data_IF_939082908658
#
_entry.id   IF_939082908658
#
_cell.length_a   1.000
_cell.length_b   1.000
_cell.length_c   1.000
_cell.angle_alpha   90.00
_cell.angle_beta   90.00
_cell.angle_gamma   90.00
#
_symmetry.space_group_name_H-M   'P 1'
#
loop_
_entity.id
_entity.type
_entity.pdbx_description
1 polymer ?
#
# COMPACT_ATOMS: atom_id res chain seq x y z
N UNK A 1 -31.80 15.94 17.74
CA UNK A 1 -32.78 15.03 17.06
C UNK A 1 -31.81 16.17 15.83
N UNK A 2 -30.81 15.65 15.49
CA UNK A 2 -30.86 15.93 13.86
C UNK A 2 -29.50 14.66 13.80
N UNK A 3 -29.76 13.05 13.45
CA UNK A 3 -29.37 12.14 13.06
C UNK A 3 -29.68 12.02 11.44
N UNK A 4 -29.14 13.09 10.86
CA UNK A 4 -28.98 12.70 9.43
C UNK A 4 -28.00 11.76 8.98
N UNK A 5 -27.85 10.04 8.77
CA UNK A 5 -27.34 8.88 8.56
C UNK A 5 -26.73 10.24 7.22
N UNK A 6 -25.43 10.68 7.02
CA UNK A 6 -25.28 11.28 5.84
C UNK A 6 -24.25 10.47 5.47
N UNK A 7 -23.19 10.10 4.02
CA UNK A 7 -22.80 9.38 3.04
C UNK A 7 -21.43 9.94 3.72
N UNK A 8 -20.80 9.04 4.11
CA UNK A 8 -19.58 8.98 4.54
C UNK A 8 -18.38 9.84 3.08
N UNK A 9 -17.69 10.06 3.62
CA UNK A 9 -16.64 11.41 2.10
C UNK A 9 -16.81 12.02 1.43
N UNK A 10 -18.43 12.85 1.78
CA UNK A 10 -18.53 13.79 1.50
C UNK A 10 -18.07 15.12 2.09
N UNK A 11 -17.84 15.35 3.80
CA UNK A 11 -17.65 15.93 4.51
C UNK A 11 -15.83 15.92 5.28
N UNK A 12 -15.28 16.52 5.55
CA UNK A 12 -13.68 16.51 5.94
C UNK A 12 -13.68 15.11 7.09
N UNK A 13 -12.87 14.45 5.91
CA UNK A 13 -12.63 12.77 6.98
C UNK A 13 -12.60 12.98 8.49
N UNK A 14 -12.59 11.90 9.11
CA UNK A 14 -12.15 12.47 10.61
C UNK A 14 -11.14 11.12 10.65
N UNK A 15 -9.98 11.23 11.04
CA UNK A 15 -8.85 10.65 11.04
C UNK A 15 -9.10 9.72 12.74
N UNK A 16 -9.22 8.42 13.12
CA UNK A 16 -8.58 8.28 14.27
C UNK A 16 -7.13 7.47 13.99
N UNK A 17 -6.63 7.80 15.25
CA UNK A 17 -4.99 7.39 15.54
C UNK A 17 -5.10 5.90 15.72
N UNK A 18 -4.21 5.18 14.62
CA UNK A 18 -4.22 3.31 14.79
C UNK A 18 -3.69 3.26 16.17
N UNK A 19 -4.39 2.19 16.86
CA UNK A 19 -3.60 1.69 17.87
C UNK A 19 -2.75 0.71 17.98
N UNK A 20 -1.65 1.49 17.64
CA UNK A 20 -0.61 0.49 17.42
C UNK A 20 0.69 -0.52 18.05
N UNK A 21 0.05 0.25 19.66
CA UNK A 21 1.19 -0.25 20.14
C UNK A 21 0.01 -1.70 21.26
N UNK A 22 -1.49 -2.07 20.54
CA UNK A 22 -1.82 -2.85 21.86
C UNK A 22 -1.79 -4.40 21.16
N UNK A 23 -2.00 -5.48 21.42
CA UNK A 23 -1.25 -6.88 21.23
C UNK A 23 -1.78 -7.32 20.13
N UNK A 24 -3.46 -6.78 20.26
CA UNK A 24 -4.42 -6.89 18.91
C UNK A 24 -3.32 -6.54 17.76
N UNK A 25 -2.96 -5.21 17.64
CA UNK A 25 -2.51 -5.22 16.18
C UNK A 25 -1.54 -6.36 15.54
N UNK A 26 -0.85 -6.44 16.24
CA UNK A 26 0.03 -7.90 15.64
C UNK A 26 -0.47 -8.96 15.26
N UNK A 27 -2.03 -9.55 15.64
CA UNK A 27 -2.76 -10.65 15.89
C UNK A 27 -3.30 -10.75 14.42
N UNK A 28 -2.59 -12.19 13.46
CA UNK A 28 -2.97 -12.45 12.33
C UNK A 28 -4.86 -12.41 12.08
N UNK A 29 -5.12 -13.06 13.12
CA UNK A 29 -6.84 -13.68 12.90
C UNK A 29 -7.31 -12.20 13.00
N UNK A 30 -7.31 -11.70 13.81
CA UNK A 30 -8.00 -10.24 14.22
C UNK A 30 -7.31 -9.29 12.65
N UNK A 31 -6.49 -9.01 12.43
CA UNK A 31 -6.33 -8.90 11.09
C UNK A 31 -7.03 -9.34 9.81
N UNK A 32 -6.89 -10.77 9.48
CA UNK A 32 -7.43 -11.48 8.35
C UNK A 32 -8.93 -11.14 8.95
N UNK A 33 -9.87 -11.35 10.00
CA UNK A 33 -10.90 -11.10 9.86
C UNK A 33 -11.85 -9.08 9.39
N UNK A 34 -10.61 -8.78 9.63
CA UNK A 34 -10.95 -7.13 9.49
C UNK A 34 -10.85 -7.12 7.87
N UNK A 35 -9.64 -7.14 7.42
CA UNK A 35 -9.38 -7.44 5.92
C UNK A 35 -10.66 -7.87 5.45
N UNK A 36 -11.50 -9.19 5.76
CA UNK A 36 -12.77 -9.74 4.92
C UNK A 36 -14.14 -9.18 5.22
N UNK A 37 -13.64 -8.41 6.23
CA UNK A 37 -14.88 -7.82 6.87
C UNK A 37 -15.40 -6.08 6.04
N UNK A 38 -13.87 -5.83 5.70
CA UNK A 38 -13.94 -4.65 4.91
C UNK A 38 -13.48 -4.82 3.32
N UNK A 39 -13.25 -6.00 2.92
CA UNK A 39 -13.40 -6.51 1.65
C UNK A 39 -14.95 -7.11 0.99
N UNK A 40 -15.15 -7.70 2.21
CA UNK A 40 -16.97 -7.94 1.99
C UNK A 40 -17.66 -6.44 1.46
N UNK A 41 -17.51 -5.80 2.28
CA UNK A 41 -18.34 -4.01 2.08
C UNK A 41 -17.54 -3.02 1.01
N UNK A 42 -16.35 -3.38 0.68
CA UNK A 42 -15.85 -3.25 -0.62
C UNK A 42 -16.45 -3.50 -1.89
N UNK A 43 -16.66 -5.12 -1.94
CA UNK A 43 -17.10 -5.62 -3.12
C UNK A 43 -19.02 -5.43 -3.17
N UNK A 44 -19.54 -4.99 -1.90
CA UNK A 44 -20.99 -4.82 -2.78
C UNK A 44 -20.88 -3.35 -2.98
N UNK A 45 -19.96 -2.45 -3.26
CA UNK A 45 -20.18 -0.96 -3.89
C UNK A 45 -19.23 -0.93 -5.03
N UNK A 46 -18.43 -1.50 -4.99
CA UNK A 46 -16.90 -1.18 -6.08
C UNK A 46 -16.76 0.08 -6.86
N UNK A 47 -17.26 1.22 -5.67
CA UNK A 47 -16.37 2.60 -6.44
C UNK A 47 -15.52 2.96 -6.12
N UNK A 48 -14.47 2.06 -5.73
CA UNK A 48 -13.20 2.85 -5.31
C UNK A 48 -12.28 2.14 -6.76
N UNK A 49 -12.87 1.20 -7.84
CA UNK A 49 -12.19 0.41 -8.78
C UNK A 49 -11.04 1.15 -9.67
N UNK A 50 -11.79 2.48 -9.76
CA UNK A 50 -10.36 3.00 -10.60
C UNK A 50 -9.76 4.00 -9.65
N UNK A 51 -9.28 4.28 -8.86
CA UNK A 51 -8.45 4.44 -8.00
C UNK A 51 -6.89 3.85 -7.61
N UNK A 52 -6.31 2.43 -7.72
CA UNK A 52 -5.81 2.19 -6.97
C UNK A 52 -5.58 0.50 -7.16
N UNK A 53 -4.74 -0.13 -7.78
CA UNK A 53 -4.89 -1.99 -8.45
C UNK A 53 -5.32 -2.62 -6.83
N UNK A 54 -5.50 -2.40 -5.74
CA UNK A 54 -5.83 -3.29 -4.76
C UNK A 54 -7.31 -3.10 -5.14
N UNK A 55 -8.60 -2.46 -5.72
CA UNK A 55 -9.63 -2.60 -5.89
C UNK A 55 -9.95 -3.58 -7.01
N UNK A 56 -9.37 -3.66 -8.52
CA UNK A 56 -9.23 -4.47 -9.42
C UNK A 56 -8.78 -5.62 -8.87
N UNK A 57 -7.77 -5.77 -8.17
CA UNK A 57 -7.07 -7.17 -7.92
C UNK A 57 -8.06 -7.74 -6.50
N UNK A 58 -9.20 -7.22 -5.82
CA UNK A 58 -9.51 -7.46 -5.16
C UNK A 58 -10.88 -8.21 -5.41
N UNK A 59 -11.84 -7.03 -7.20
CA UNK A 59 -12.75 -8.15 -7.22
C UNK A 59 -12.60 -8.72 -8.25
N UNK A 60 -11.39 -8.58 -8.83
CA UNK A 60 -11.24 -9.98 -9.63
C UNK A 60 -11.46 -11.33 -8.90
N UNK A 61 -10.52 -11.29 -7.61
CA UNK A 61 -10.05 -12.20 -6.45
C UNK A 61 -11.56 -13.05 -6.25
N UNK A 62 -12.83 -11.95 -5.76
CA UNK A 62 -14.07 -12.39 -5.56
C UNK A 62 -14.99 -13.15 -6.76
N UNK A 63 -14.56 -12.39 -7.75
CA UNK A 63 -15.53 -12.76 -9.31
C UNK A 63 -14.96 -13.72 -9.62
N UNK A 64 -14.31 -14.46 -9.63
CA UNK A 64 -12.97 -15.65 -10.00
C UNK A 64 -13.37 -16.82 -8.66
N UNK A 65 -13.95 -15.97 -7.82
CA UNK A 65 -14.40 -17.35 -6.26
C UNK A 65 -15.28 -18.11 -6.68
N UNK A 66 -15.83 -19.37 -6.17
CA UNK A 66 -16.86 -20.41 -6.09
C UNK A 66 -18.12 -19.83 -5.70
N UNK A 67 -17.93 -19.24 -5.36
CA UNK A 67 -19.67 -17.98 -4.34
C UNK A 67 -19.31 -17.15 -5.09
N UNK A 68 -18.96 -16.63 -5.98
CA UNK A 68 -18.95 -15.07 -6.31
C UNK A 68 -19.04 -13.85 -5.12
N UNK A 69 -18.40 -14.81 -3.48
CA UNK A 69 -18.27 -13.60 -2.61
C UNK A 69 -17.16 -13.80 -2.10
N UNK A 70 -16.79 -12.95 -1.01
CA UNK A 70 -15.69 -12.79 0.18
C UNK A 70 -15.08 -14.16 0.81
N UNK A 71 -15.81 -14.99 0.97
CA UNK A 71 -16.17 -16.42 1.88
C UNK A 71 -15.56 -17.31 1.39
N UNK A 72 -15.36 -17.46 -0.07
CA UNK A 72 -15.01 -18.45 -0.85
C UNK A 72 -13.36 -17.93 -1.14
N UNK A 73 -12.71 -16.97 -1.32
CA UNK A 73 -11.55 -15.96 -1.27
C UNK A 73 -10.59 -16.79 -0.26
N UNK A 74 -9.09 -17.67 -1.07
CA UNK A 74 -8.16 -17.55 0.32
C UNK A 74 -7.60 -16.44 0.69
N UNK A 75 -7.63 -16.81 2.06
CA UNK A 75 -7.11 -15.85 3.04
C UNK A 75 -5.47 -15.37 2.26
N UNK A 76 -4.94 -16.36 1.68
CA UNK A 76 -3.63 -16.30 1.60
C UNK A 76 -3.87 -15.12 0.21
N UNK A 77 -4.53 -15.03 -0.43
CA UNK A 77 -4.58 -13.75 -1.39
C UNK A 77 -5.24 -12.20 -1.49
N UNK A 78 -5.77 -12.36 0.24
CA UNK A 78 -5.81 -11.18 0.30
C UNK A 78 -4.26 -10.45 0.86
N UNK A 79 -2.93 -11.02 0.79
CA UNK A 79 -2.19 -10.33 0.67
C UNK A 79 -1.53 -9.63 -1.19
N UNK A 80 -2.42 -9.91 -1.55
CA UNK A 80 -2.35 -10.08 -3.21
C UNK A 80 -3.09 -8.35 -3.22
N UNK A 81 -3.90 -8.36 -2.30
CA UNK A 81 -4.55 -6.50 -2.30
C UNK A 81 -3.91 -5.61 -1.47
N UNK A 82 -3.42 -5.92 -0.47
CA UNK A 82 -2.40 -5.37 0.67
C UNK A 82 -1.41 -4.87 -0.34
N UNK A 83 -0.66 -5.19 -0.97
CA UNK A 83 0.55 -4.92 -1.75
C UNK A 83 0.04 -4.04 -2.81
N UNK A 84 -1.40 -4.28 -3.64
CA UNK A 84 -1.33 -3.27 -4.69
C UNK A 84 -1.76 -1.63 -3.70
N UNK A 85 -2.12 -1.78 -2.57
CA UNK A 85 -2.01 -0.48 -1.62
C UNK A 85 -1.19 0.47 -2.22
N UNK A 86 -1.92 1.83 -2.25
CA UNK A 86 -0.57 3.00 -2.05
C UNK A 86 -0.55 3.97 -1.07
N UNK A 87 -1.41 3.62 -0.21
CA UNK A 87 -1.28 4.19 1.18
C UNK A 87 -1.58 5.78 0.88
N UNK A 88 -2.29 6.39 -0.55
CA UNK A 88 -2.79 7.71 -0.89
C UNK A 88 -3.71 8.49 -0.33
N UNK A 89 -4.36 7.65 0.41
CA UNK A 89 -5.70 8.22 1.01
C UNK A 89 -6.96 8.49 0.11
N UNK A 90 -6.74 8.06 -1.50
CA UNK A 90 -8.00 8.86 -1.88
C UNK A 90 -9.14 7.90 -1.99
N UNK A 91 -9.04 6.62 -1.73
CA UNK A 91 -10.66 5.98 -1.75
C UNK A 91 -11.18 6.08 0.00
N UNK A 92 -10.93 6.73 0.90
CA UNK A 92 -11.07 7.21 2.56
C UNK A 92 -11.82 8.47 2.02
N UNK A 93 -10.93 9.26 1.32
CA UNK A 93 -11.41 11.08 1.14
C UNK A 93 -12.17 11.20 0.55
N UNK A 94 -12.48 10.67 -0.79
CA UNK A 94 -13.18 10.69 -1.91
C UNK A 94 -14.48 10.19 -2.24
N UNK A 95 -14.14 8.97 -2.07
CA UNK A 95 -15.24 7.93 -2.90
C UNK A 95 -15.94 6.76 -1.78
N UNK A 96 -15.36 6.60 -0.55
CA UNK A 96 -16.22 5.64 0.19
C UNK A 96 -17.20 6.34 1.22
N UNK A 97 -18.35 5.42 0.96
CA UNK A 97 -19.83 5.88 1.56
C UNK A 97 -19.48 5.47 2.96
N UNK A 98 -18.65 4.70 3.34
CA UNK A 98 -18.95 4.17 4.75
C UNK A 98 -17.68 4.30 5.96
N UNK A 99 -16.92 5.42 5.49
CA UNK A 99 -15.90 6.28 6.45
C UNK A 99 -16.55 6.43 8.15
N UNK A 100 -16.20 6.52 8.79
CA UNK A 100 -16.63 7.23 10.28
C UNK A 100 -16.88 8.17 9.86
N UNK A 101 -18.25 9.13 10.83
CA UNK A 101 -18.69 7.70 11.53
C UNK A 101 -19.86 7.13 11.32
N UNK A 102 -19.90 6.95 10.13
CA UNK A 102 -20.43 5.43 9.33
C UNK A 102 -20.41 4.17 10.18
N UNK A 103 -21.61 3.57 10.55
CA UNK A 103 -21.53 2.23 11.29
C UNK A 103 -20.18 1.14 10.99
N UNK A 104 -20.40 0.92 9.39
CA UNK A 104 -19.11 0.14 8.73
C UNK A 104 -17.64 0.48 8.98
N UNK A 105 -17.59 1.75 9.59
CA UNK A 105 -16.26 2.58 9.78
C UNK A 105 -14.93 2.24 8.80
N UNK A 106 -15.08 2.24 8.01
CA UNK A 106 -14.36 1.81 6.82
C UNK A 106 -12.95 2.90 6.63
N UNK A 107 -12.03 2.35 7.02
CA UNK A 107 -10.52 2.80 7.02
C UNK A 107 -9.82 2.28 6.22
N UNK A 108 -9.69 2.07 5.41
CA UNK A 108 -9.14 0.39 3.86
C UNK A 108 -7.39 1.09 3.96
N UNK A 109 -7.35 2.69 4.14
CA UNK A 109 -5.64 3.12 4.02
C UNK A 109 -5.07 2.61 5.24
N UNK A 110 -6.06 2.59 6.19
CA UNK A 110 -5.10 2.24 7.79
C UNK A 110 -5.35 0.75 8.37
N UNK A 111 -6.08 -0.09 7.43
CA UNK A 111 -6.04 -1.59 7.53
C UNK A 111 -5.15 -2.40 6.87
N UNK A 112 -4.17 -1.29 5.50
CA UNK A 112 -3.35 -1.62 4.34
C UNK A 112 -2.32 -1.22 5.53
N UNK A 113 -1.98 -0.37 6.17
CA UNK A 113 -0.69 -0.06 6.54
C UNK A 113 -0.53 -0.68 8.11
N UNK A 114 -1.71 -1.30 8.52
CA UNK A 114 -1.59 -2.28 9.49
C UNK A 114 -1.26 -3.70 8.80
N UNK A 115 -1.55 -4.09 7.71
CA UNK A 115 -1.41 -5.62 7.12
C UNK A 115 0.64 -5.21 6.99
N UNK A 116 0.79 -4.43 5.64
CA UNK A 116 2.16 -4.16 5.54
C UNK A 116 2.63 -3.59 6.49
N UNK A 117 2.76 -3.49 7.77
CA UNK A 117 3.50 -3.04 9.29
C UNK A 117 3.33 -4.57 9.85
N UNK A 118 2.46 -5.67 9.78
CA UNK A 118 2.70 -7.20 10.12
C UNK A 118 3.14 -7.58 9.06
N UNK A 119 3.30 -7.43 8.17
CA UNK A 119 4.00 -8.64 7.28
C UNK A 119 5.63 -8.19 6.89
N UNK A 120 5.89 -6.83 7.50
CA UNK A 120 7.34 -6.41 7.61
C UNK A 120 7.97 -6.72 8.56
N UNK A 121 7.23 -6.75 10.20
CA UNK A 121 7.75 -7.07 11.71
C UNK A 121 7.80 -9.07 10.66
N UNK A 122 7.22 -9.77 10.28
CA UNK A 122 7.11 -10.93 10.05
C UNK A 122 8.36 -11.32 9.51
N UNK A 123 9.06 -10.22 8.58
CA UNK A 123 10.15 -10.39 7.61
C UNK A 123 9.51 -10.90 6.34
N UNK A 124 7.99 -10.93 6.04
CA UNK A 124 7.16 -11.11 4.49
C UNK A 124 7.65 -10.28 3.97
N UNK A 125 8.75 -9.40 3.40
CA UNK A 125 9.31 -8.11 2.80
C UNK A 125 10.51 -8.53 2.03
N UNK A 126 10.39 -8.18 0.56
CA UNK A 126 11.88 -8.68 -0.31
C UNK A 126 12.90 -7.64 0.14
N UNK A 127 13.59 -7.74 0.12
CA UNK A 127 15.35 -7.45 0.17
C UNK A 127 15.59 -5.62 -0.73
N UNK A 128 14.80 -5.51 -1.95
CA UNK A 128 14.64 -4.70 -2.89
C UNK A 128 13.42 -3.82 -2.14
N UNK A 129 12.33 -3.94 -1.50
CA UNK A 129 11.40 -2.82 -1.23
C UNK A 129 11.75 -2.57 0.01
N UNK A 130 12.32 -2.83 0.91
CA UNK A 130 13.15 -2.78 2.36
C UNK A 130 14.06 -1.80 1.76
N UNK A 131 14.78 -1.73 1.00
CA UNK A 131 15.94 -0.69 0.67
C UNK A 131 15.92 0.20 -0.75
N UNK A 132 14.55 0.30 -1.24
CA UNK A 132 13.92 1.14 -1.99
C UNK A 132 13.45 2.03 -1.01
N UNK A 133 12.51 1.70 -0.23
CA UNK A 133 11.75 2.32 0.51
C UNK A 133 12.20 3.27 2.28
N UNK A 134 13.74 2.59 2.30
CA UNK A 134 15.08 3.16 3.15
C UNK A 134 15.35 4.23 2.54
N UNK A 135 14.68 6.05 2.01
CA UNK A 135 14.66 6.73 0.84
C UNK A 135 16.09 7.65 1.74
N UNK A 136 16.34 7.59 3.19
CA UNK A 136 17.21 8.62 3.90
C UNK A 136 18.54 7.34 3.87
N UNK A 137 18.55 5.98 3.58
CA UNK A 137 19.78 5.26 3.52
C UNK A 137 20.04 5.26 2.25
N UNK A 138 19.36 5.06 1.19
CA UNK A 138 19.63 5.11 -0.09
C UNK A 138 19.90 6.63 -0.91
N UNK A 139 20.16 7.97 -0.18
CA UNK A 139 19.99 9.02 0.22
C UNK A 139 21.32 9.38 0.08
N UNK A 140 21.77 8.91 1.59
CA UNK A 140 22.42 9.12 2.13
C UNK A 140 24.15 8.42 1.43
N UNK A 141 23.44 7.06 1.23
CA UNK A 141 24.89 6.15 0.14
C UNK A 141 25.08 6.71 -1.09
N UNK A 142 23.84 6.57 -1.84
CA UNK A 142 24.14 7.01 -3.05
C UNK A 142 24.63 8.72 -3.14
N UNK A 143 24.20 9.63 -2.52
CA UNK A 143 25.30 11.13 -2.38
C UNK A 143 26.57 11.07 -1.99
N UNK A 144 26.89 9.90 -1.67
CA UNK A 144 28.44 9.96 -1.82
C UNK A 144 29.21 10.41 -2.48
N UNK A 145 30.32 11.44 -2.79
CA UNK A 145 30.93 12.04 -3.85
C UNK A 145 31.72 10.69 -4.69
N UNK A 146 31.56 10.84 -5.82
CA UNK A 146 32.08 9.46 -7.21
C UNK A 146 30.81 8.65 -6.99
N UNK A 147 30.25 8.25 -5.35
CA UNK A 147 29.20 7.30 -5.76
C UNK A 147 27.93 7.78 -6.51
N UNK A 148 27.66 9.39 -6.64
CA UNK A 148 26.53 9.35 -7.14
C UNK A 148 26.50 9.67 -8.75
N UNK A 149 27.74 9.99 -9.00
CA UNK A 149 28.58 9.92 -10.63
C UNK A 149 28.24 8.47 -11.44
N UNK A 150 28.72 7.35 -10.19
CA UNK A 150 28.71 5.72 -10.90
C UNK A 150 27.59 5.39 -10.71
N UNK A 151 26.67 5.89 -9.91
CA UNK A 151 25.30 5.21 -9.92
C UNK A 151 24.23 6.01 -11.03
N UNK A 152 24.73 7.30 -11.19
CA UNK A 152 24.13 7.82 -12.24
C UNK A 152 24.68 7.54 -14.04
N UNK A 153 25.95 7.01 -14.04
CA UNK A 153 26.50 6.58 -15.09
C UNK A 153 25.68 5.22 -15.22
N UNK A 154 25.68 3.88 -14.37
CA UNK A 154 25.29 2.55 -14.34
C UNK A 154 23.39 3.00 -14.91
N UNK A 155 22.41 3.81 -13.95
CA UNK A 155 21.39 3.48 -14.36
C UNK A 155 21.03 4.35 -15.53
N UNK A 156 22.03 4.89 -16.57
CA UNK A 156 21.74 5.55 -17.84
C UNK A 156 22.18 4.42 -18.95
N UNK A 157 22.59 3.18 -17.93
CA UNK A 157 23.57 1.89 -19.33
C UNK A 157 21.69 1.21 -19.36
N UNK A 158 21.56 0.78 -20.34
CA UNK A 158 20.43 -0.08 -21.33
C UNK A 158 21.00 -1.75 -20.39
N UNK A 159 22.17 -1.81 -21.17
CA UNK A 159 22.65 -3.23 -20.35
C UNK A 159 22.19 -3.55 -18.78
N UNK A 160 22.65 -2.35 -18.25
CA UNK A 160 22.95 -2.56 -16.80
C UNK A 160 21.18 -2.31 -16.49
N UNK A 161 20.30 -1.87 -17.19
CA UNK A 161 18.97 -1.92 -16.62
C UNK A 161 18.22 -3.03 -17.02
N UNK A 162 18.42 -3.73 -18.28
CA UNK A 162 18.08 -5.13 -17.94
C UNK A 162 18.50 -6.04 -17.17
N UNK A 163 19.69 -6.00 -16.55
CA UNK A 163 20.17 -7.19 -15.66
C UNK A 163 19.76 -6.59 -14.37
N UNK A 164 19.50 -5.44 -13.96
CA UNK A 164 18.56 -4.75 -12.68
C UNK A 164 16.96 -4.98 -12.65
N UNK A 165 16.83 -5.51 -13.95
CA UNK A 165 15.40 -5.71 -14.31
C UNK A 165 15.15 -7.08 -13.71
N UNK A 166 16.20 -8.28 -14.15
CA UNK A 166 16.02 -9.55 -14.10
C UNK A 166 16.60 -10.26 -12.81
N UNK A 167 17.52 -8.81 -12.07
CA UNK A 167 18.24 -9.46 -10.76
C UNK A 167 17.15 -8.75 -9.12
N UNK A 168 17.15 -7.64 -9.83
CA UNK A 168 16.09 -6.64 -8.45
C UNK A 168 14.65 -6.55 -9.05
N UNK A 169 14.52 -6.93 -10.28
CA UNK A 169 12.93 -6.15 -10.45
C UNK A 169 12.72 -5.06 -10.43
N UNK A 170 13.25 -4.13 -10.67
CA UNK A 170 12.99 -2.82 -11.24
C UNK A 170 12.84 -2.61 -12.93
N UNK A 171 11.75 -2.53 -13.43
CA UNK A 171 11.79 -2.14 -14.97
C UNK A 171 12.68 -1.77 -15.32
N UNK A 172 13.25 -2.30 -16.70
CA UNK A 172 14.37 -1.25 -17.33
C UNK A 172 14.19 -0.06 -17.50
N UNK A 173 12.68 0.19 -17.69
CA UNK A 173 12.29 1.91 -18.43
C UNK A 173 11.85 2.13 -17.24
N UNK A 174 11.81 1.74 -15.92
CA UNK A 174 11.45 2.53 -15.14
C UNK A 174 12.45 3.97 -14.83
N UNK A 175 11.74 5.21 -14.27
CA UNK A 175 12.99 6.58 -14.46
C UNK A 175 12.94 6.49 -13.18
N UNK A 176 14.01 6.38 -13.22
CA UNK A 176 15.23 6.58 -11.92
C UNK A 176 15.70 7.69 -11.14
N UNK A 177 15.41 8.75 -10.27
CA UNK A 177 16.00 9.67 -9.79
C UNK A 177 17.60 9.65 -9.74
N UNK A 178 18.35 10.93 -10.31
CA UNK A 178 19.64 11.04 -10.59
C UNK A 178 20.26 11.80 -9.20
N UNK A 179 20.84 11.17 -8.67
CA UNK A 179 21.50 11.20 -7.36
C UNK A 179 22.45 12.22 -7.15
N UNK A 180 23.19 13.12 -6.17
CA UNK A 180 23.60 14.02 -6.10
C UNK A 180 24.52 14.19 -5.05
N UNK A 181 25.73 14.71 -5.11
CA UNK A 181 26.45 14.56 -3.54
C UNK A 181 26.35 16.16 -3.14
N UNK A 182 26.22 16.87 -3.67
CA UNK A 182 25.37 18.30 -3.27
C UNK A 182 24.10 18.14 -3.12
N UNK A 183 23.57 17.64 -1.76
CA UNK A 183 22.25 17.50 -1.57
C UNK A 183 21.20 18.70 -0.79
N UNK A 184 20.17 18.47 -1.33
CA UNK A 184 19.48 19.92 -0.35
C UNK A 184 20.05 19.85 1.12
N UNK A 185 19.92 18.87 1.79
CA UNK A 185 20.28 18.60 3.45
C UNK A 185 21.80 19.73 3.96
N UNK A 186 22.70 19.32 2.96
CA UNK A 186 23.92 20.04 2.85
C UNK A 186 23.94 21.52 2.39
N UNK A 187 23.01 22.10 2.04
CA UNK A 187 22.68 23.80 1.84
C UNK A 187 22.22 24.17 2.71
#
# INVERSE_FOLDING_TARGET
>A
MNDKTREGGVEAPTRHPINWKTLDFNNEASLLNELERVYDVCHSCRRCVSLCNAFPTLFNLIDESETFEVDSVKKEDYWNVVEHCYLCDLCYMTKCPYVPPHEWNIDFPHLMLRAKAYNFRRGKVGVRDKILTSTDKVGSFAGIPVVAQTVNIVNQSKPARKVMEKTIGIHSNAVLPKFYSNSLRKR
#
